data_IF_844402498909
#
_entry.id   IF_844402498909
#
_cell.length_a   1.000
_cell.length_b   1.000
_cell.length_c   1.000
_cell.angle_alpha   90.00
_cell.angle_beta   90.00
_cell.angle_gamma   90.00
#
_symmetry.space_group_name_H-M   'P 1'
#
loop_
_entity.id
_entity.type
_entity.pdbx_description
1 polymer ?
#
# COMPACT_ATOMS: atom_id res chain seq x y z
N UNK A 1 -2.22 16.43 -8.10
CA UNK A 1 -2.26 15.78 -7.25
C UNK A 1 -1.85 14.32 -7.68
N UNK A 2 -0.96 13.50 -7.17
CA UNK A 2 -0.83 12.09 -7.70
C UNK A 2 -1.73 11.26 -6.81
N UNK A 3 -2.42 10.47 -6.79
CA UNK A 3 -3.01 8.99 -6.28
C UNK A 3 -2.20 7.91 -6.34
N UNK A 4 -1.88 7.47 -5.69
CA UNK A 4 -0.91 6.30 -5.64
C UNK A 4 -1.69 5.26 -4.74
N UNK A 5 -1.78 3.92 -5.58
CA UNK A 5 -3.02 3.11 -5.20
C UNK A 5 -1.76 1.73 -5.54
N UNK A 6 -1.86 1.00 -4.52
CA UNK A 6 -1.35 -0.43 -4.01
C UNK A 6 -1.91 -1.47 -3.68
N UNK A 7 -1.90 -2.91 -4.50
CA UNK A 7 -3.27 -4.19 -4.19
C UNK A 7 -2.14 -4.71 -3.97
N UNK A 8 -2.46 -5.77 -2.77
CA UNK A 8 -1.41 -6.88 -2.14
C UNK A 8 -2.85 -7.77 -1.52
N UNK A 9 -1.98 -9.57 -2.32
CA UNK A 9 -2.39 -10.03 -1.84
C UNK A 9 -1.04 -10.77 -0.56
N UNK A 10 -1.72 -11.22 0.47
CA UNK A 10 -0.95 -12.30 1.59
C UNK A 10 -0.19 -13.56 0.61
N UNK A 11 0.71 -14.13 1.20
CA UNK A 11 0.82 -16.03 0.66
C UNK A 11 0.18 -17.04 1.46
N UNK A 12 -0.35 -16.24 2.78
CA UNK A 12 -1.14 -17.21 3.36
C UNK A 12 -2.81 -16.04 3.80
N UNK A 13 -3.38 -16.68 3.87
CA UNK A 13 -4.77 -16.54 4.69
C UNK A 13 -4.40 -15.85 5.71
N UNK A 14 -3.84 -16.87 6.95
CA UNK A 14 -3.58 -16.12 8.05
C UNK A 14 -2.21 -15.31 8.38
N UNK A 15 -1.87 -14.64 7.08
CA UNK A 15 -0.56 -13.94 7.07
C UNK A 15 -1.42 -12.18 6.71
N UNK A 16 -2.69 -12.12 6.04
CA UNK A 16 -3.47 -11.05 6.36
C UNK A 16 -3.17 -9.79 7.01
N UNK A 17 -3.86 -10.23 8.78
CA UNK A 17 -3.53 -9.17 9.40
C UNK A 17 -2.23 -8.53 9.55
N UNK A 18 -1.29 -9.67 9.67
CA UNK A 18 0.07 -9.17 9.97
C UNK A 18 0.15 -8.50 8.85
N UNK A 19 -0.05 -8.70 7.91
CA UNK A 19 0.58 -7.90 6.64
C UNK A 19 0.01 -6.30 6.51
N UNK A 20 -1.66 -6.08 6.71
CA UNK A 20 -2.18 -5.00 7.23
C UNK A 20 -1.68 -4.09 8.19
N UNK A 21 -1.37 -4.35 9.46
CA UNK A 21 -0.95 -4.26 10.42
C UNK A 21 0.44 -3.47 9.98
N UNK A 22 1.25 -3.95 9.49
CA UNK A 22 3.22 -3.73 8.85
C UNK A 22 2.68 -2.50 8.19
N UNK A 23 1.76 -2.53 7.22
CA UNK A 23 1.42 -1.78 5.76
C UNK A 23 1.17 -0.16 6.75
N UNK A 24 0.77 -0.13 7.63
CA UNK A 24 -0.01 1.10 8.67
C UNK A 24 1.34 2.20 8.84
N UNK A 25 2.43 1.23 9.07
CA UNK A 25 3.82 2.70 9.50
C UNK A 25 4.22 3.03 8.62
N UNK A 26 3.49 2.74 7.06
CA UNK A 26 3.65 3.80 5.80
C UNK A 26 2.87 5.26 6.02
N UNK A 27 1.65 5.13 6.85
CA UNK A 27 1.54 6.13 7.00
C UNK A 27 1.70 7.05 8.29
N UNK A 28 2.66 6.92 8.63
CA UNK A 28 3.72 8.16 9.74
C UNK A 28 4.87 8.63 8.73
N UNK A 29 4.69 8.43 7.31
CA UNK A 29 5.60 8.99 6.56
C UNK A 29 5.38 10.50 6.39
N UNK A 30 6.01 11.60 6.58
CA UNK A 30 5.01 12.85 6.45
C UNK A 30 4.99 13.55 5.31
N UNK A 31 5.18 12.64 4.35
CA UNK A 31 4.90 13.42 2.84
C UNK A 31 3.65 12.76 2.03
N UNK A 32 2.61 11.95 2.66
CA UNK A 32 1.42 12.11 1.79
C UNK A 32 0.39 13.17 2.43
N UNK A 33 -0.74 13.60 1.74
CA UNK A 33 -1.87 14.23 2.40
C UNK A 33 -2.97 13.41 3.20
N UNK A 34 -3.17 12.11 2.58
CA UNK A 34 -4.49 11.06 2.80
C UNK A 34 -3.66 9.65 2.51
N UNK A 35 -3.57 9.02 3.38
CA UNK A 35 -3.15 7.52 3.85
C UNK A 35 -4.24 6.68 4.22
N UNK A 36 -4.70 5.31 3.33
CA UNK A 36 -4.84 4.76 4.06
C UNK A 36 -5.04 3.05 3.84
N UNK A 37 -4.85 2.18 4.32
CA UNK A 37 -4.50 0.68 4.39
C UNK A 37 -5.82 -0.23 4.78
N UNK A 38 -6.78 -0.86 3.87
CA UNK A 38 -7.90 -0.97 4.15
C UNK A 38 -7.96 -2.42 3.37
N UNK A 39 -9.38 -3.32 3.91
CA UNK A 39 -8.94 -4.80 3.23
C UNK A 39 -9.83 -4.83 1.93
N UNK A 40 -9.79 -5.71 1.09
CA UNK A 40 -10.47 -5.87 0.11
C UNK A 40 -12.11 -6.59 0.60
N UNK A 41 -13.03 -5.94 0.25
CA UNK A 41 -14.26 -6.77 0.77
C UNK A 41 -14.89 -8.07 -0.03
N UNK A 42 -13.87 -7.55 -1.22
CA UNK A 42 -14.22 -9.24 -1.67
C UNK A 42 -15.51 -9.87 -2.20
N UNK A 43 -15.76 -8.68 -3.07
CA UNK A 43 -17.66 -8.79 -3.20
C UNK A 43 -17.59 -9.09 -5.07
N UNK A 44 -16.15 -9.05 -5.43
CA UNK A 44 -16.36 -8.75 -6.87
C UNK A 44 -15.52 -10.26 -7.19
N UNK A 45 -16.07 -11.20 -7.75
CA UNK A 45 -15.19 -12.74 -7.58
C UNK A 45 -14.53 -12.46 -8.46
N UNK A 46 -14.51 -11.67 -9.89
CA UNK A 46 -12.87 -11.43 -10.62
C UNK A 46 -11.83 -10.58 -10.12
N UNK A 47 -12.27 -10.41 -8.55
CA UNK A 47 -10.82 -9.59 -7.79
C UNK A 47 -10.69 -10.05 -6.29
N UNK A 48 -11.19 -11.29 -6.21
CA UNK A 48 -11.37 -12.13 -4.93
C UNK A 48 -9.68 -12.37 -4.41
N UNK A 49 -8.85 -12.55 -4.94
CA UNK A 49 -7.33 -12.78 -4.76
C UNK A 49 -7.11 -11.04 -4.25
N UNK A 50 -6.97 -10.49 -4.38
CA UNK A 50 -6.46 -8.97 -3.59
C UNK A 50 -7.36 -9.28 -2.10
N UNK A 51 -6.26 -8.99 -1.08
CA UNK A 51 -6.66 -8.89 -0.03
C UNK A 51 -6.60 -7.31 0.74
N UNK A 52 -5.74 -6.67 0.40
CA UNK A 52 -4.84 -5.45 1.20
C UNK A 52 -5.16 -4.60 -0.22
N UNK A 53 -6.11 -3.12 -0.01
CA UNK A 53 -5.29 -2.14 -0.77
C UNK A 53 -4.60 -1.00 0.09
N UNK A 54 -3.60 -0.64 -0.57
CA UNK A 54 -2.90 0.79 0.08
C UNK A 54 -3.28 2.08 -1.21
N UNK A 55 -3.79 2.85 -0.64
CA UNK A 55 -4.34 4.48 -1.23
C UNK A 55 -3.27 5.14 -0.27
N UNK A 56 -3.00 6.28 -1.50
CA UNK A 56 -2.16 7.54 -1.28
C UNK A 56 -2.52 8.10 -1.94
N UNK A 57 -2.08 9.30 -1.25
CA UNK A 57 -2.51 10.96 -2.31
C UNK A 57 -1.17 11.82 -1.85
N UNK A 58 -0.83 12.46 -3.19
CA UNK A 58 0.55 13.10 -3.08
C UNK A 58 0.22 14.31 -3.94
N UNK A 59 0.69 15.29 -2.99
CA UNK A 59 0.72 16.91 -3.77
C UNK A 59 1.18 16.68 -5.33
N UNK A 60 2.73 16.24 -5.49
CA UNK A 60 3.06 16.32 -6.49
C UNK A 60 4.03 14.45 -6.79
N UNK A 61 4.69 14.44 -7.42
CA UNK A 61 5.63 13.58 -8.04
C UNK A 61 6.85 13.58 -6.79
N UNK A 62 7.57 14.81 -6.59
CA UNK A 62 8.87 15.30 -5.18
C UNK A 62 8.36 14.20 -4.31
N UNK A 63 6.75 14.17 -4.19
CA UNK A 63 6.01 14.07 -2.54
C UNK A 63 6.52 12.77 -2.63
N UNK A 64 5.83 12.19 -3.68
CA UNK A 64 5.98 10.82 -4.06
C UNK A 64 7.41 9.94 -3.69
N UNK A 65 8.24 10.71 -4.49
CA UNK A 65 9.62 10.18 -4.38
C UNK A 65 9.72 10.25 -2.76
N UNK A 66 9.47 11.62 -2.54
CA UNK A 66 10.59 11.84 -0.92
C UNK A 66 9.76 10.73 0.39
N UNK A 67 8.79 10.22 -0.13
CA UNK A 67 8.03 9.06 0.51
C UNK A 67 8.77 7.96 0.21
N UNK A 68 9.04 7.20 -0.77
CA UNK A 68 9.74 5.86 -1.45
C UNK A 68 10.90 6.17 -1.19
N UNK A 69 11.60 7.14 -0.54
CA UNK A 69 12.94 7.25 -0.05
C UNK A 69 13.19 7.48 1.38
N UNK A 70 11.97 7.96 2.29
CA UNK A 70 12.08 7.59 3.51
C UNK A 70 12.99 6.36 4.19
N UNK A 71 13.19 6.46 5.01
CA UNK A 71 13.80 4.80 6.10
C UNK A 71 12.46 3.83 6.22
N UNK A 72 11.47 4.55 6.57
CA UNK A 72 10.34 3.78 7.51
C UNK A 72 9.66 3.18 5.83
N UNK A 73 9.79 3.43 4.27
CA UNK A 73 9.46 2.76 3.61
C UNK A 73 10.40 1.59 3.43
N UNK A 74 11.69 1.15 3.51
CA UNK A 74 12.62 0.42 2.93
C UNK A 74 11.72 -0.55 4.27
N UNK A 75 12.16 -0.28 5.30
CA UNK A 75 11.88 -1.32 6.75
C UNK A 75 10.97 -1.79 6.24
N UNK A 76 9.55 -1.42 5.68
CA UNK A 76 8.15 -1.65 5.89
C UNK A 76 8.32 -2.73 4.75
N UNK A 77 8.70 -2.17 3.93
CA UNK A 77 8.42 -3.35 2.48
C UNK A 77 9.35 -4.36 2.89
N UNK A 78 10.75 -4.26 3.45
CA UNK A 78 11.63 -5.54 3.73
C UNK A 78 10.42 -6.63 4.49
N UNK A 79 9.54 -5.95 5.83
CA UNK A 79 9.36 -6.52 6.76
C UNK A 79 7.83 -7.35 5.94
N UNK A 80 7.15 -6.69 5.25
CA UNK A 80 5.99 -7.41 4.18
C UNK A 80 6.43 -7.99 3.22
N UNK A 81 7.34 -7.88 2.30
CA UNK A 81 7.53 -9.27 1.56
C UNK A 81 8.06 -10.26 2.04
N UNK A 82 8.43 -11.05 2.68
CA UNK A 82 7.93 -12.35 3.26
C UNK A 82 6.38 -12.80 3.35
N UNK A 83 5.63 -12.18 3.38
CA UNK A 83 3.97 -11.84 3.69
C UNK A 83 3.44 -11.91 1.97
N UNK A 84 3.65 -11.45 1.67
CA UNK A 84 2.90 -10.86 0.22
C UNK A 84 2.95 -12.05 -0.88
N UNK A 85 2.12 -12.30 -1.15
CA UNK A 85 2.08 -12.85 -2.54
C UNK A 85 2.20 -12.07 -4.03
N UNK A 86 1.49 -11.37 -4.26
CA UNK A 86 1.28 -10.28 -5.25
C UNK A 86 1.57 -9.28 -4.65
N UNK A 87 1.46 -8.25 -5.66
CA UNK A 87 2.00 -6.42 -5.88
C UNK A 87 1.66 -5.77 -6.60
N UNK A 88 1.39 -5.36 -6.81
CA UNK A 88 -0.14 -4.31 -8.43
C UNK A 88 0.15 -2.65 -7.57
N UNK A 89 0.94 -2.02 -8.42
CA UNK A 89 0.27 -0.52 -8.46
C UNK A 89 0.52 0.36 -9.27
N UNK A 90 -0.45 1.58 -9.36
CA UNK A 90 -1.18 2.33 -10.23
C UNK A 90 -0.76 4.08 -9.53
N UNK A 91 0.13 4.45 -10.26
CA UNK A 91 0.20 5.74 -10.08
C UNK A 91 -0.71 6.96 -10.91
N UNK A 92 -1.16 7.71 -10.52
CA UNK A 92 -2.40 8.44 -10.99
C UNK A 92 -2.53 9.69 -11.16
N UNK A 93 -2.19 10.79 -12.20
CA UNK A 93 -2.88 11.93 -11.97
C UNK A 93 -3.91 12.30 -12.31
N UNK A 94 -4.66 13.15 -10.95
CA UNK A 94 -5.89 13.37 -10.57
C UNK A 94 -5.58 15.50 -10.66
N UNK A 95 -6.42 15.48 -11.10
CA UNK A 95 -6.80 16.88 -10.98
C UNK A 95 -6.61 17.63 -12.73
#
# INVERSE_FOLDING_TARGET
MIRHIVFFSANRHENVEAMRAGLTALGTIPHSSLFEVTLNSKVDPLSDEIDIVVYAEFSDEAALTAYKAHPTYAETTSRVRPLRELRFSADVKAG
#
